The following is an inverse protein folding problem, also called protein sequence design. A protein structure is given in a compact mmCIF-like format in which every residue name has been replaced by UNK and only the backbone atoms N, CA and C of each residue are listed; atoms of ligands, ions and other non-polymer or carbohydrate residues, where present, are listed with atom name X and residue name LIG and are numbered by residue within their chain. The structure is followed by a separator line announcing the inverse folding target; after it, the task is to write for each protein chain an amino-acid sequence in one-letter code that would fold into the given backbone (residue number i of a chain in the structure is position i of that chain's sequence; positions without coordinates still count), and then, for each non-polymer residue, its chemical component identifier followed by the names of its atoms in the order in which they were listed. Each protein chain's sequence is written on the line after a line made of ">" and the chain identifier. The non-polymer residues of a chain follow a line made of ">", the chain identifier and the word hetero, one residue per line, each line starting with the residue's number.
data_IF_261218523606
#
_entry.id   IF_261218523606
#
_cell.length_a   1.000
_cell.length_b   1.000
_cell.length_c   1.000
_cell.angle_alpha   90.00
_cell.angle_beta   90.00
_cell.angle_gamma   90.00
#
_symmetry.space_group_name_H-M   'P 1'
#
loop_
_entity.id
_entity.type
_entity.pdbx_description
1 polymer ?
#
# COMPACT_ATOMS: atom_id res chain seq x y z
N UNK A 1 25.14 -1.99 -9.50
CA UNK A 1 25.19 -1.18 -10.68
C UNK A 1 24.10 -0.07 -10.55
N UNK A 2 22.63 -0.70 -10.30
CA UNK A 2 21.66 -0.15 -10.32
C UNK A 2 21.41 1.17 -9.20
N UNK A 3 21.50 0.57 -8.05
CA UNK A 3 21.66 2.06 -6.79
C UNK A 3 22.72 3.11 -7.81
N UNK A 4 23.53 3.09 -8.51
CA UNK A 4 24.42 4.01 -8.91
C UNK A 4 23.73 4.61 -9.75
N UNK A 5 23.62 4.02 -11.36
CA UNK A 5 23.17 4.84 -12.11
C UNK A 5 21.51 5.15 -12.09
N UNK A 6 20.76 4.80 -11.34
CA UNK A 6 19.44 5.49 -10.99
C UNK A 6 19.55 6.55 -10.37
N UNK A 7 20.37 7.32 -9.75
CA UNK A 7 20.54 8.56 -8.92
C UNK A 7 20.67 9.59 -9.95
N UNK A 8 21.33 9.45 -11.54
CA UNK A 8 21.97 9.89 -12.50
C UNK A 8 20.64 10.23 -13.59
N UNK A 9 19.10 9.94 -13.25
CA UNK A 9 18.26 9.58 -14.21
C UNK A 9 17.74 11.12 -14.29
N UNK A 10 17.27 11.55 -15.45
CA UNK A 10 17.16 13.00 -15.67
C UNK A 10 15.76 12.99 -15.25
N UNK A 11 15.19 14.18 -14.68
CA UNK A 11 13.97 14.84 -14.30
C UNK A 11 12.55 15.06 -14.81
N UNK A 12 13.33 14.76 -16.57
CA UNK A 12 12.21 14.44 -17.57
C UNK A 12 12.15 13.36 -18.38
N UNK A 13 12.94 11.76 -17.63
CA UNK A 13 12.56 10.26 -17.36
C UNK A 13 10.84 10.22 -17.77
N UNK A 14 10.91 9.96 -19.07
CA UNK A 14 9.38 9.25 -18.89
C UNK A 14 9.44 7.72 -19.21
N UNK A 15 10.58 7.43 -19.30
CA UNK A 15 10.49 5.59 -19.31
C UNK A 15 10.04 5.45 -18.64
N UNK A 16 9.26 3.45 -18.77
CA UNK A 16 9.17 2.86 -17.27
C UNK A 16 9.70 2.16 -16.81
N UNK A 17 9.61 1.29 -15.95
CA UNK A 17 10.60 0.43 -15.33
C UNK A 17 11.18 -0.39 -16.35
N UNK A 18 10.16 -1.06 -17.27
CA UNK A 18 10.60 -2.18 -17.95
C UNK A 18 11.74 -1.67 -19.23
N UNK A 19 11.14 -0.27 -19.84
CA UNK A 19 11.60 0.49 -21.00
C UNK A 19 12.95 0.51 -20.50
N UNK A 20 13.21 1.34 -19.07
CA UNK A 20 14.61 1.52 -18.36
C UNK A 20 15.84 0.49 -18.60
N UNK A 21 15.38 -0.52 -17.83
CA UNK A 21 15.69 -1.91 -17.53
C UNK A 21 16.34 -2.52 -18.85
N UNK A 22 15.31 -2.37 -20.21
CA UNK A 22 16.13 -2.99 -21.68
C UNK A 22 17.09 -2.04 -21.72
N UNK A 23 16.99 -0.68 -22.08
CA UNK A 23 18.37 0.48 -22.43
C UNK A 23 19.12 0.49 -21.65
N UNK A 24 19.08 -0.07 -20.68
CA UNK A 24 20.68 0.25 -19.44
C UNK A 24 20.99 -1.63 -19.47
N UNK A 25 20.43 -1.76 -20.40
CA UNK A 25 20.70 -3.60 -20.72
C UNK A 25 20.81 -4.27 -18.97
N UNK A 26 20.19 -4.27 -18.17
CA UNK A 26 20.01 -5.26 -17.40
C UNK A 26 19.56 -6.66 -17.51
N UNK A 27 19.82 -6.86 -16.86
CA UNK A 27 19.73 -8.80 -16.72
C UNK A 27 18.14 -8.70 -16.31
N UNK A 28 17.47 -9.99 -16.96
CA UNK A 28 16.33 -10.54 -16.61
C UNK A 28 16.07 -10.78 -15.56
N UNK A 29 16.83 -11.51 -14.49
CA UNK A 29 17.55 -11.90 -13.49
C UNK A 29 16.93 -10.53 -12.13
N UNK A 30 17.93 -10.19 -12.75
CA UNK A 30 17.43 -8.50 -11.83
C UNK A 30 16.04 -7.63 -11.92
N UNK A 31 15.42 -7.72 -12.72
CA UNK A 31 14.25 -7.05 -13.20
C UNK A 31 13.37 -8.31 -12.44
N UNK A 32 13.31 -9.65 -13.16
CA UNK A 32 12.11 -10.51 -12.47
C UNK A 32 12.15 -10.75 -11.01
N UNK A 33 13.15 -11.38 -10.98
CA UNK A 33 13.84 -11.99 -9.44
C UNK A 33 13.94 -10.94 -8.23
N UNK A 34 13.88 -9.47 -8.61
CA UNK A 34 14.25 -8.75 -7.61
C UNK A 34 13.44 -7.41 -7.58
N UNK A 35 13.34 -6.33 -8.83
CA UNK A 35 13.16 -4.93 -8.58
C UNK A 35 11.88 -4.98 -8.73
N UNK A 36 11.09 -5.41 -10.06
CA UNK A 36 9.95 -6.13 -10.19
C UNK A 36 9.26 -6.30 -9.34
N UNK A 37 9.50 -7.39 -8.25
CA UNK A 37 8.68 -8.14 -7.22
C UNK A 37 8.76 -7.03 -5.99
N UNK A 38 10.38 -6.38 -5.50
CA UNK A 38 10.45 -5.61 -4.77
C UNK A 38 9.34 -4.33 -4.58
N UNK A 39 9.21 -3.88 -6.20
CA UNK A 39 8.30 -2.38 -6.20
C UNK A 39 6.90 -2.97 -6.02
N UNK A 40 6.20 -3.91 -7.06
CA UNK A 40 5.19 -5.28 -6.69
C UNK A 40 4.45 -5.21 -5.13
N UNK A 41 5.54 -5.33 -4.30
CA UNK A 41 5.69 -5.72 -2.61
C UNK A 41 4.98 -3.97 -1.81
N UNK A 42 5.84 -3.53 -2.51
CA UNK A 42 5.59 -1.63 -2.17
C UNK A 42 4.19 -1.24 -2.02
N UNK A 43 3.78 -1.19 -3.63
CA UNK A 43 2.94 -0.97 -4.14
C UNK A 43 1.33 -1.87 -4.15
N UNK A 44 1.60 -3.01 -3.37
CA UNK A 44 0.54 -4.39 -3.75
C UNK A 44 -0.01 -4.35 -4.48
N UNK A 45 0.79 -4.01 -5.98
CA UNK A 45 0.25 -4.23 -7.65
C UNK A 45 0.99 -4.90 -8.14
N UNK A 46 0.47 -5.61 -9.27
CA UNK A 46 1.25 -7.16 -10.13
C UNK A 46 2.24 -6.69 -10.67
N UNK A 47 3.25 -7.44 -10.86
CA UNK A 47 4.63 -7.03 -11.59
C UNK A 47 4.44 -6.53 -13.11
N UNK A 48 3.06 -6.88 -14.04
CA UNK A 48 2.68 -6.34 -14.67
C UNK A 48 2.72 -4.69 -15.07
N UNK A 49 1.84 -3.99 -14.06
CA UNK A 49 1.40 -3.33 -13.67
C UNK A 49 2.80 -2.37 -13.76
N UNK A 50 3.50 -2.94 -12.45
CA UNK A 50 4.57 -2.40 -11.93
C UNK A 50 5.99 -1.86 -12.86
N UNK A 51 5.59 -2.79 -14.13
CA UNK A 51 6.96 -2.85 -15.00
C UNK A 51 6.38 -1.76 -16.04
N UNK A 52 4.99 -1.32 -16.41
CA UNK A 52 4.65 -0.19 -16.69
C UNK A 52 4.91 1.72 -15.81
N UNK A 53 5.21 1.20 -15.01
CA UNK A 53 4.89 2.25 -13.86
C UNK A 53 6.30 3.51 -14.27
N UNK A 54 6.80 4.74 -14.12
CA UNK A 54 7.69 5.77 -14.47
C UNK A 54 8.73 5.18 -13.43
N UNK A 55 10.07 5.17 -14.00
CA UNK A 55 11.32 4.77 -13.47
C UNK A 55 11.71 5.71 -12.62
N UNK A 56 11.21 7.19 -12.64
CA UNK A 56 11.43 8.11 -12.02
C UNK A 56 11.15 8.11 -10.66
N UNK A 57 9.57 7.82 -10.69
CA UNK A 57 8.92 7.42 -9.51
C UNK A 57 9.33 6.39 -8.50
N UNK A 58 9.93 5.40 -9.41
CA UNK A 58 10.52 4.38 -8.74
C UNK A 58 11.47 4.89 -7.49
N UNK A 59 12.44 5.83 -8.61
CA UNK A 59 14.01 5.91 -8.13
C UNK A 59 13.07 7.17 -6.89
N UNK A 60 12.69 7.77 -7.52
CA UNK A 60 12.48 8.79 -5.55
C UNK A 60 12.15 8.50 -4.55
N UNK A 61 11.10 7.36 -4.89
CA UNK A 61 10.73 6.73 -3.92
C UNK A 61 11.82 5.88 -3.19
N UNK A 62 12.73 5.36 -3.80
CA UNK A 62 13.75 4.24 -3.23
C UNK A 62 14.49 5.40 -2.65
N UNK A 63 14.89 6.35 -3.38
CA UNK A 63 16.16 7.46 -2.68
C UNK A 63 15.54 8.05 -1.57
N UNK A 64 14.11 8.24 -1.33
CA UNK A 64 13.73 8.75 -0.07
C UNK A 64 13.59 7.82 1.23
N UNK A 65 13.74 6.79 0.82
CA UNK A 65 13.58 5.60 1.80
C UNK A 65 15.10 5.13 2.12
N UNK A 66 16.10 5.37 1.67
CA UNK A 66 17.47 5.28 1.52
C UNK A 66 17.73 3.54 0.95
N UNK A 67 16.77 3.39 -0.15
CA UNK A 67 16.77 1.80 -0.50
C UNK A 67 18.04 2.14 -1.57
N UNK A 68 18.44 2.81 -1.97
CA UNK A 68 19.53 2.85 -2.99
C UNK A 68 21.20 2.79 -2.32
N UNK A 69 20.86 3.54 -0.99
CA UNK A 69 22.22 3.41 -0.05
C UNK A 69 22.50 2.22 0.22
N UNK A 70 24.10 1.89 0.47
CA UNK A 70 24.27 0.60 0.70
C UNK A 70 24.72 0.80 2.18
N UNK A 71 24.79 1.83 3.02
CA UNK A 71 25.44 2.40 4.19
C UNK A 71 24.62 3.50 5.01
N UNK A 72 24.28 3.76 5.87
CA UNK A 72 23.53 4.79 6.62
C UNK A 72 22.29 4.46 6.42
N UNK A 73 21.67 3.71 5.85
CA UNK A 73 20.17 3.49 6.05
C UNK A 73 19.27 3.55 7.08
N UNK A 74 18.37 4.38 6.69
CA UNK A 74 17.21 4.90 7.60
C UNK A 74 16.79 3.72 8.76
N UNK A 75 16.65 3.51 10.14
CA UNK A 75 16.48 2.83 10.94
C UNK A 75 14.87 2.36 10.80
N UNK A 76 14.33 1.54 10.24
CA UNK A 76 12.52 1.57 10.70
C UNK A 76 12.34 1.17 11.73
N UNK A 77 11.10 1.74 11.89
CA UNK A 77 10.13 1.52 13.55
C UNK A 77 9.48 1.15 13.13
N UNK A 78 8.66 0.48 14.10
CA UNK A 78 7.00 0.19 13.54
C UNK A 78 6.48 1.16 15.52
N UNK A 79 5.43 1.10 15.55
CA UNK A 79 4.60 1.65 16.74
C UNK A 79 4.72 0.64 17.63
N UNK A 80 5.31 0.77 18.83
CA UNK A 80 5.47 -0.54 20.34
C UNK A 80 3.64 -1.02 20.40
N UNK A 81 3.02 -1.79 20.41
CA UNK A 81 1.94 -2.45 20.83
C UNK A 81 0.90 -1.75 19.36
N UNK A 82 1.50 -1.66 18.60
CA UNK A 82 0.21 -1.37 17.12
C UNK A 82 -0.11 -0.16 17.02
N UNK A 83 -0.94 0.55 15.92
CA UNK A 83 -1.25 1.63 15.45
C UNK A 83 -2.36 2.12 16.66
N UNK A 84 -3.26 1.65 17.03
CA UNK A 84 -3.93 2.23 18.12
C UNK A 84 -3.63 2.79 18.75
N UNK A 85 -2.49 2.53 19.45
CA UNK A 85 -2.00 3.55 20.31
C UNK A 85 -2.27 4.92 19.92
N UNK A 86 -1.25 5.17 18.63
CA UNK A 86 -2.10 6.86 18.68
C UNK A 86 -2.79 7.28 17.51
N UNK A 87 -3.89 6.50 17.41
CA UNK A 87 -4.88 6.38 17.07
C UNK A 87 -5.95 7.21 18.41
N UNK A 88 -6.14 6.11 19.48
CA UNK A 88 -6.36 6.59 21.01
C UNK A 88 -6.12 7.88 21.77
N UNK A 89 -5.00 7.67 20.88
CA UNK A 89 -4.05 9.01 21.73
C UNK A 89 -4.55 10.21 20.63
N UNK A 90 -5.04 10.39 19.75
CA UNK A 90 -5.64 11.34 18.82
C UNK A 90 -6.84 11.56 19.44
N UNK A 91 -7.38 10.46 19.21
CA UNK A 91 -9.13 10.47 19.83
C UNK A 91 -9.25 11.23 21.08
N UNK A 92 -8.82 11.23 21.96
CA UNK A 92 -8.58 11.49 23.55
C UNK A 92 -8.93 12.65 23.58
N UNK A 93 -7.98 13.57 21.91
CA UNK A 93 -7.46 15.20 22.46
C UNK A 93 -9.10 15.96 21.22
N UNK A 94 -10.13 15.20 20.51
CA UNK A 94 -10.91 15.13 19.94
C UNK A 94 -12.32 15.44 21.15
N UNK A 95 -12.82 16.95 20.48
CA UNK A 95 -13.78 16.68 21.24
C UNK A 95 -15.18 16.40 20.92
N UNK A 96 -15.26 15.73 19.82
CA UNK A 96 -16.30 14.87 19.29
C UNK A 96 -15.80 14.25 18.13
N UNK A 97 -16.40 12.97 18.09
CA UNK A 97 -15.85 12.14 16.82
C UNK A 97 -17.32 11.16 17.30
N UNK A 98 -17.37 10.61 15.45
CA UNK A 98 -18.33 9.41 15.52
C UNK A 98 -17.96 8.34 15.30
N UNK A 99 -18.07 6.86 15.13
CA UNK A 99 -17.39 5.88 15.09
C UNK A 99 -18.83 5.35 13.82
N UNK A 100 -19.09 4.17 13.17
CA UNK A 100 -19.60 3.47 12.52
C UNK A 100 -20.83 4.81 11.92
N UNK A 101 -20.09 5.71 11.71
CA UNK A 101 -21.03 7.21 11.29
C UNK A 101 -20.28 7.35 9.17
N UNK A 102 -20.82 6.32 8.49
CA UNK A 102 -20.33 6.67 6.93
C UNK A 102 -20.96 8.04 6.74
N UNK A 103 -20.20 9.07 5.90
CA UNK A 103 -20.70 9.81 5.33
C UNK A 103 -21.18 9.84 4.15
N UNK A 104 -22.57 10.03 3.70
CA UNK A 104 -23.59 10.02 2.81
C UNK A 104 -23.56 10.90 1.67
N UNK A 105 -22.88 12.09 2.14
CA UNK A 105 -22.76 13.08 0.71
C UNK A 105 -22.24 14.53 1.81
N UNK A 106 -21.29 14.94 0.73
CA UNK A 106 -21.00 16.19 0.99
C UNK A 106 -21.33 17.18 0.22
N UNK A 107 -22.46 19.11 0.59
CA UNK A 107 -22.58 19.41 -0.85
C UNK A 107 -22.00 20.59 0.30
N UNK A 108 -21.41 21.62 -0.62
CA UNK A 108 -20.71 23.13 -1.01
C UNK A 108 -21.93 24.35 -0.81
N UNK A 109 -22.10 24.97 0.23
CA UNK A 109 -22.60 26.54 -0.33
C UNK A 109 -21.67 27.31 -0.42
N UNK A 110 -22.14 28.94 -0.25
CA UNK A 110 -21.24 29.93 -0.42
C UNK A 110 -20.89 30.15 1.17
N UNK A 111 -21.61 29.45 2.16
CA UNK A 111 -21.73 29.97 3.45
C UNK A 111 -21.60 28.66 4.75
N UNK A 112 -21.52 27.73 3.67
CA UNK A 112 -20.95 26.37 4.42
C UNK A 112 -21.03 25.32 3.89
N UNK A 113 -20.35 24.51 4.50
CA UNK A 113 -20.45 22.49 3.86
C UNK A 113 -21.29 22.22 5.01
N UNK A 114 -22.07 21.44 4.01
CA UNK A 114 -23.35 20.09 4.68
C UNK A 114 -23.09 18.84 4.12
N UNK A 115 -22.80 17.79 5.44
CA UNK A 115 -22.40 16.98 5.68
C UNK A 115 -23.66 15.93 6.19
N UNK A 116 -24.10 14.78 5.21
CA UNK A 116 -25.10 13.99 5.51
C UNK A 116 -24.26 12.57 6.09
N UNK A 117 -24.56 12.24 7.61
CA UNK A 117 -24.46 10.90 7.76
C UNK A 117 -25.94 10.76 9.14
N UNK A 118 -25.92 8.92 8.51
CA UNK A 118 -27.23 8.78 9.49
C UNK A 118 -28.56 9.52 9.39
N UNK A 119 -28.41 9.99 7.93
CA UNK A 119 -29.68 10.26 7.84
C UNK A 119 -29.81 12.43 8.42
N UNK A 120 -28.94 12.52 9.29
CA UNK A 120 -28.67 13.69 9.78
C UNK A 120 -28.03 14.79 8.87
N UNK A 121 -28.25 16.19 8.98
CA UNK A 121 -27.58 17.13 8.33
C UNK A 121 -26.38 17.98 9.56
N UNK A 122 -25.23 17.73 9.44
CA UNK A 122 -24.33 18.75 10.00
C UNK A 122 -23.87 19.68 9.16
N UNK A 123 -23.70 21.02 9.89
CA UNK A 123 -22.83 22.09 9.19
C UNK A 123 -21.28 22.56 9.55
N UNK A 124 -20.63 22.64 8.62
CA UNK A 124 -19.36 22.83 9.05
C UNK A 124 -18.90 24.06 8.46
N UNK A 125 -17.87 24.71 8.81
CA UNK A 125 -16.90 25.64 8.04
C UNK A 125 -16.29 25.13 6.83
N UNK A 126 -15.57 23.98 6.99
CA UNK A 126 -14.76 23.51 6.76
C UNK A 126 -15.00 21.96 6.65
N UNK A 127 -14.21 21.30 5.83
CA UNK A 127 -14.19 19.47 5.79
C UNK A 127 -13.19 18.71 5.08
N UNK A 128 -12.58 18.13 5.93
CA UNK A 128 -11.18 17.46 5.25
C UNK A 128 -11.82 16.16 4.77
N UNK A 129 -11.54 15.57 3.48
CA UNK A 129 -12.04 14.34 3.30
C UNK A 129 -10.68 13.82 3.26
N UNK A 130 -10.47 12.66 4.54
CA UNK A 130 -9.48 11.48 4.50
C UNK A 130 -9.72 10.19 4.11
N UNK A 131 -10.26 10.06 2.95
CA UNK A 131 -10.77 8.78 2.73
C UNK A 131 -10.03 8.49 1.26
N UNK A 132 -10.51 7.15 0.68
CA UNK A 132 -9.85 7.02 -0.99
C UNK A 132 -10.22 7.70 -1.35
N UNK A 133 -9.63 8.29 -2.65
CA UNK A 133 -9.85 9.48 -3.97
C UNK A 133 -11.23 9.43 -4.55
N UNK A 134 -11.70 7.68 -4.77
CA UNK A 134 -13.01 6.82 -5.29
C UNK A 134 -14.59 7.10 -3.93
N UNK A 135 -13.68 7.01 -3.40
CA UNK A 135 -14.89 7.39 -1.99
C UNK A 135 -15.11 8.88 -1.57
N UNK A 136 -14.12 10.06 -2.23
CA UNK A 136 -14.37 11.37 -1.72
C UNK A 136 -15.03 11.58 -3.15
N UNK A 137 -14.83 11.29 -4.36
CA UNK A 137 -15.78 11.86 -5.61
C UNK A 137 -17.05 11.46 -5.22
N UNK A 138 -17.49 10.44 -4.87
CA UNK A 138 -18.95 9.66 -4.51
C UNK A 138 -19.64 10.23 -3.47
N UNK A 139 -19.13 10.83 -2.39
CA UNK A 139 -19.69 11.74 -1.71
C UNK A 139 -19.96 13.40 -2.09
N UNK A 140 -19.01 14.10 -2.86
CA UNK A 140 -19.58 14.92 -3.27
C UNK A 140 -20.51 15.17 -3.93
N UNK A 141 -21.65 16.45 -3.95
CA UNK A 141 -22.85 16.11 -4.79
C UNK A 141 -22.77 16.93 -5.87
N UNK A 142 -21.38 17.81 -5.89
CA UNK A 142 -21.69 19.07 -6.80
C UNK A 142 -19.96 19.00 -7.22
N UNK A 143 -19.48 18.39 -7.69
CA UNK A 143 -17.73 17.74 -7.91
C UNK A 143 -17.76 18.61 -9.34
N UNK A 144 -16.49 19.83 -9.30
CA UNK A 144 -15.97 20.32 -10.40
C UNK A 144 -15.80 19.33 -11.46
N UNK A 145 -15.61 20.16 -13.21
CA UNK A 145 -14.66 18.81 -13.35
C UNK A 145 -13.38 18.79 -13.42
N UNK A 146 -12.72 20.03 -12.53
CA UNK A 146 -11.35 19.20 -12.19
C UNK A 146 -11.19 18.18 -11.27
N UNK A 147 -12.24 18.27 -9.88
CA UNK A 147 -12.28 17.31 -8.90
C UNK A 147 -12.85 15.84 -10.00
N UNK A 148 -13.69 15.78 -10.29
CA UNK A 148 -13.53 14.69 -11.22
C UNK A 148 -12.96 13.63 -12.53
N UNK A 149 -11.84 14.90 -13.04
CA UNK A 149 -10.52 14.03 -13.58
C UNK A 149 -9.88 14.14 -12.78
N UNK A 150 -9.18 14.28 -11.52
CA UNK A 150 -8.27 14.52 -10.79
C UNK A 150 -8.71 12.65 -9.52
N UNK A 151 -9.80 13.12 -8.87
CA UNK A 151 -10.15 12.37 -8.10
C UNK A 151 -10.20 10.81 -8.75
N UNK A 152 -11.24 10.92 -9.93
CA UNK A 152 -11.29 9.63 -10.86
C UNK A 152 -10.20 9.16 -11.70
N UNK A 153 -8.93 9.87 -11.63
CA UNK A 153 -7.76 9.19 -12.28
C UNK A 153 -7.04 8.40 -11.20
N UNK A 154 -7.20 8.11 -10.56
CA UNK A 154 -7.00 6.93 -9.16
C UNK A 154 -7.43 5.96 -9.13
N UNK A 155 -7.03 5.06 -9.73
CA UNK A 155 -7.83 3.44 -9.37
C UNK A 155 -7.54 2.82 -8.74
N UNK A 156 -8.56 1.61 -8.06
CA UNK A 156 -8.14 1.28 -6.91
C UNK A 156 -7.96 -0.38 -7.19
N UNK A 157 -7.42 -1.34 -7.03
CA UNK A 157 -7.53 -2.69 -6.74
C UNK A 157 -7.52 -3.48 -5.70
N UNK A 158 -8.43 -4.55 -5.60
CA UNK A 158 -8.68 -4.98 -4.69
C UNK A 158 -7.80 -6.10 -4.80
N UNK A 159 -7.27 -5.86 -2.94
CA UNK A 159 -6.26 -6.98 -2.53
C UNK A 159 -6.71 -7.69 -1.22
N UNK A 160 -6.62 -9.25 -0.92
CA UNK A 160 -7.53 -10.13 -0.22
C UNK A 160 -6.61 -9.99 1.11
N UNK A 161 -6.30 -10.10 2.20
CA UNK A 161 -5.48 -9.98 3.25
C UNK A 161 -5.74 -10.97 4.20
N UNK A 162 -4.96 -11.82 4.44
CA UNK A 162 -5.53 -13.47 5.76
C UNK A 162 -4.71 -12.89 6.53
N UNK A 163 -4.92 -13.12 7.95
CA UNK A 163 -4.24 -13.00 9.09
C UNK A 163 -4.05 -14.87 9.41
N UNK A 164 -3.58 -15.18 9.42
CA UNK A 164 -2.68 -16.49 9.62
C UNK A 164 -2.04 -16.77 10.80
N UNK A 165 -1.56 -18.47 11.01
CA UNK A 165 -1.26 -19.06 11.46
C UNK A 165 0.03 -20.27 10.83
N UNK A 166 -0.52 -20.65 9.73
CA UNK A 166 0.23 -21.13 8.29
C UNK A 166 1.90 -20.94 7.91
N UNK A 167 2.94 -20.95 8.80
CA UNK A 167 4.25 -20.85 8.61
C UNK A 167 4.63 -21.58 6.83
N UNK A 168 3.60 -22.67 6.61
CA UNK A 168 4.27 -22.90 5.05
C UNK A 168 4.64 -22.21 3.89
N UNK A 169 4.06 -20.92 3.92
CA UNK A 169 4.19 -19.88 2.81
C UNK A 169 5.31 -19.24 3.14
N UNK A 170 6.40 -19.41 4.46
CA UNK A 170 7.33 -18.74 4.68
C UNK A 170 8.70 -19.80 3.69
N UNK A 171 9.96 -18.89 4.07
CA UNK A 171 11.05 -19.23 3.34
C UNK A 171 11.27 -20.70 3.94
N UNK A 172 11.43 -22.19 3.41
CA UNK A 172 12.14 -23.01 4.15
C UNK A 172 13.04 -22.70 5.00
N UNK A 173 14.08 -21.97 4.58
CA UNK A 173 15.11 -21.93 5.99
C UNK A 173 14.70 -20.50 6.67
N UNK A 174 14.63 -20.76 8.12
CA UNK A 174 14.02 -19.79 8.96
C UNK A 174 15.75 -18.51 9.05
N UNK A 175 16.62 -18.76 8.52
CA UNK A 175 17.91 -18.09 8.26
C UNK A 175 17.06 -16.70 7.03
N UNK A 176 16.15 -17.14 6.51
CA UNK A 176 15.60 -16.44 5.36
C UNK A 176 14.25 -15.12 5.75
N UNK A 177 14.24 -15.28 6.61
CA UNK A 177 12.50 -15.22 7.05
C UNK A 177 12.79 -13.64 7.29
N UNK A 178 12.40 -12.56 6.62
CA UNK A 178 12.11 -11.24 6.81
C UNK A 178 10.61 -10.80 7.18
N UNK A 179 10.36 -9.70 7.48
CA UNK A 179 9.76 -8.97 7.89
C UNK A 179 8.40 -9.11 6.50
N UNK A 180 9.23 -8.98 5.51
CA UNK A 180 8.58 -9.04 4.27
C UNK A 180 8.71 -10.35 3.66
N UNK A 181 8.59 -10.81 3.35
CA UNK A 181 8.86 -12.08 1.70
C UNK A 181 7.85 -12.23 0.95
N UNK A 182 8.57 -12.05 -0.08
CA UNK A 182 7.81 -11.67 -1.61
C UNK A 182 7.91 -13.62 -2.16
N UNK A 183 6.88 -13.65 -2.75
CA UNK A 183 6.50 -15.14 -3.14
C UNK A 183 6.62 -14.88 -4.90
N UNK A 184 7.59 -15.49 -5.65
CA UNK A 184 7.43 -15.75 -6.59
C UNK A 184 6.46 -16.51 -7.24
N UNK A 185 5.47 -16.97 -7.33
CA UNK A 185 4.74 -18.12 -7.96
C UNK A 185 4.66 -18.32 -9.59
N UNK A 186 4.81 -19.32 -9.88
CA UNK A 186 4.93 -20.28 -11.12
C UNK A 186 3.95 -19.54 -12.25
N UNK A 187 3.11 -19.04 -11.51
CA UNK A 187 2.11 -18.45 -12.57
C UNK A 187 0.60 -17.84 -12.07
N UNK A 188 0.03 -17.56 -13.10
CA UNK A 188 -1.27 -16.91 -13.36
C UNK A 188 -2.12 -15.66 -12.77
N UNK A 189 -2.13 -15.30 -11.37
CA UNK A 189 -2.73 -14.19 -11.14
C UNK A 189 -1.72 -13.07 -11.18
N UNK A 190 -1.82 -12.22 -11.85
CA UNK A 190 -0.64 -10.76 -12.03
C UNK A 190 -0.90 -10.41 -10.91
N UNK A 191 -0.95 -10.74 -9.57
CA UNK A 191 -1.24 -9.77 -8.15
C UNK A 191 -0.19 -9.94 -7.43
N UNK A 192 0.90 -8.89 -6.80
CA UNK A 192 1.78 -9.53 -5.49
C UNK A 192 0.95 -10.47 -4.51
N UNK A 193 2.16 -11.60 -4.37
CA UNK A 193 1.72 -12.31 -3.40
C UNK A 193 2.75 -12.28 -2.69
N UNK A 194 2.38 -11.37 -1.28
CA UNK A 194 3.27 -10.58 -0.22
C UNK A 194 2.96 -11.92 0.77
N UNK A 195 4.23 -12.25 1.92
CA UNK A 195 3.53 -12.52 3.45
C UNK A 195 4.54 -11.67 4.47
N UNK A 196 3.62 -10.39 5.14
CA UNK A 196 4.20 -10.21 6.12
C UNK A 196 4.60 -11.19 7.24
N UNK A 197 6.07 -10.74 8.23
CA UNK A 197 5.72 -11.47 9.40
C UNK A 197 5.69 -10.48 10.48
N UNK A 198 4.69 -10.64 11.32
CA UNK A 198 4.15 -9.86 12.08
C UNK A 198 4.86 -9.74 13.53
N UNK A 199 5.65 -11.26 13.99
CA UNK A 199 6.23 -10.89 15.11
C UNK A 199 7.62 -10.32 14.71
N UNK A 200 8.06 -10.08 13.68
CA UNK A 200 9.14 -9.56 13.19
C UNK A 200 9.01 -8.19 12.88
N UNK A 201 8.06 -7.71 12.21
CA UNK A 201 7.77 -6.33 12.09
C UNK A 201 7.55 -5.84 13.25
N UNK A 202 6.55 -6.27 13.90
CA UNK A 202 5.70 -5.41 15.42
C UNK A 202 6.43 -5.96 16.35
N UNK A 203 7.66 -6.95 16.43
CA UNK A 203 7.95 -7.46 17.47
C UNK A 203 7.68 -8.02 18.62
N UNK A 204 6.31 -9.38 18.06
CA UNK A 204 5.54 -9.68 18.65
C UNK A 204 6.00 -10.64 19.78
N UNK A 205 5.62 -11.16 20.68
CA UNK A 205 6.35 -12.23 22.01
C UNK A 205 5.50 -12.94 21.70
N UNK A 206 4.57 -13.21 20.53
CA UNK A 206 3.50 -14.51 20.38
C UNK A 206 4.48 -16.26 20.25
N UNK A 207 4.00 -17.14 21.03
CA UNK A 207 4.76 -18.45 21.03
C UNK A 207 4.41 -18.53 18.98
N UNK A 208 3.07 -18.57 19.01
CA UNK A 208 2.64 -18.98 17.63
C UNK A 208 3.50 -17.50 16.05
N UNK A 209 3.36 -17.97 14.67
CA UNK A 209 4.08 -17.11 14.27
C UNK A 209 2.47 -16.07 13.62
N UNK A 210 2.26 -15.17 14.08
CA UNK A 210 1.09 -14.08 13.02
C UNK A 210 2.02 -13.86 12.02
N UNK A 211 1.24 -14.14 10.81
CA UNK A 211 1.73 -13.87 9.34
C UNK A 211 0.06 -12.97 9.10
N UNK A 212 0.55 -12.07 7.78
CA UNK A 212 -0.54 -11.66 7.01
C UNK A 212 -0.18 -12.08 5.58
N UNK A 213 -0.40 -12.54 4.81
CA UNK A 213 -0.66 -13.08 3.17
C UNK A 213 -1.81 -12.12 2.15
N UNK A 214 -0.81 -11.69 1.46
CA UNK A 214 -1.25 -11.08 0.12
C UNK A 214 -1.88 -12.30 -1.11
N UNK A 215 -3.01 -12.05 -1.28
CA UNK A 215 -3.52 -12.64 -2.62
C UNK A 215 -2.84 -14.17 -2.93
N UNK A 216 -3.12 -15.11 -1.83
CA UNK A 216 -2.84 -16.26 -2.13
C UNK A 216 -3.73 -16.77 -0.68
N UNK A 217 -4.79 -16.86 -0.33
CA UNK A 217 -5.60 -17.57 0.57
C UNK A 217 -6.08 -18.83 0.45
N UNK A 218 -5.71 -19.23 -1.06
CA UNK A 218 -6.32 -20.48 -1.58
C UNK A 218 -4.70 -21.72 -1.45
N UNK A 219 -3.80 -21.16 -0.65
CA UNK A 219 -2.61 -21.83 -0.36
C UNK A 219 -2.53 -22.07 0.72
N UNK A 220 -2.96 -20.90 1.96
CA UNK A 220 -3.44 -20.96 3.45
C UNK A 220 -4.28 -22.55 3.76
N UNK A 221 -3.52 -23.39 5.06
CA UNK A 221 -4.49 -24.44 5.68
C UNK A 221 -5.74 -23.18 6.06
N UNK A 222 -7.10 -23.91 5.82
CA UNK A 222 -7.96 -22.82 6.40
C UNK A 222 -8.17 -23.20 8.04
N UNK A 223 -7.64 -24.30 8.88
CA UNK A 223 -7.73 -24.66 9.93
C UNK A 223 -6.29 -23.49 10.83
N UNK A 224 -5.69 -22.49 9.90
CA UNK A 224 -5.25 -21.63 10.45
C UNK A 224 -4.59 -20.25 10.42
N UNK A 225 -6.95 -20.28 9.57
CA UNK A 225 -7.05 -18.71 9.35
C UNK A 225 -7.29 -18.20 9.80
N UNK A 226 -7.48 -17.24 10.63
CA UNK A 226 -7.52 -16.29 11.90
C UNK A 226 -8.71 -15.00 11.31
N UNK A 227 -8.21 -14.29 10.49
CA UNK A 227 -9.31 -13.47 9.75
C UNK A 227 -8.69 -13.14 8.36
N UNK A 228 -10.32 -13.16 7.59
CA UNK A 228 -9.62 -12.35 5.97
C UNK A 228 -10.29 -10.84 6.04
N UNK A 229 -9.79 -10.40 5.03
CA UNK A 229 -10.16 -8.56 5.11
C UNK A 229 -9.70 -8.33 3.39
N UNK A 230 -10.71 -7.33 2.58
CA UNK A 230 -10.67 -6.80 1.63
C UNK A 230 -10.12 -5.84 1.54
N UNK A 231 -8.59 -5.51 0.93
CA UNK A 231 -8.24 -3.54 0.93
C UNK A 231 -8.19 -3.23 -0.89
N UNK A 232 -8.50 -2.06 -0.63
CA UNK A 232 -8.38 -1.45 -2.23
C UNK A 232 -7.12 -0.61 -2.09
N UNK A 233 -6.11 -1.12 -2.75
CA UNK A 233 -5.16 0.01 -2.83
C UNK A 233 -4.54 0.81 -3.95
N UNK A 234 -4.90 1.99 -3.83
CA UNK A 234 -4.25 2.72 -5.68
C UNK A 234 -3.45 2.53 -6.25
N UNK A 235 -3.36 2.31 -7.33
CA UNK A 235 -2.87 2.00 -8.48
C UNK A 235 -1.79 3.54 -9.43
N UNK A 236 -0.68 3.41 -9.35
CA UNK A 236 -0.48 4.66 -9.61
C UNK A 236 0.22 4.41 -11.26
N UNK A 237 0.05 5.18 -11.83
CA UNK A 237 -0.23 4.87 -13.38
C UNK A 237 0.87 6.44 -13.87
#
# INVERSE_FOLDING_TARGET
>A
RFNRVALSIADDDERSIAEYLADEKFGSRFGDDYLLPMASAIWSTGTDSIASFPIRSLVTFFDNHGLLSLGNRPQWKSVEAGSQRYVNAIAAQLHRYHLAAPVESITRSEQAVILKAHGERYLFDEVVIATHSDQALRMLTDPSKHEQKILGSILYEENEAVLHTDASLMPRSRKAWASWNYHIADNTTNKATLTYNMNILQQHQSPEHLLVTLNASDQIDPARVLKVRKYHHPVFN
#
